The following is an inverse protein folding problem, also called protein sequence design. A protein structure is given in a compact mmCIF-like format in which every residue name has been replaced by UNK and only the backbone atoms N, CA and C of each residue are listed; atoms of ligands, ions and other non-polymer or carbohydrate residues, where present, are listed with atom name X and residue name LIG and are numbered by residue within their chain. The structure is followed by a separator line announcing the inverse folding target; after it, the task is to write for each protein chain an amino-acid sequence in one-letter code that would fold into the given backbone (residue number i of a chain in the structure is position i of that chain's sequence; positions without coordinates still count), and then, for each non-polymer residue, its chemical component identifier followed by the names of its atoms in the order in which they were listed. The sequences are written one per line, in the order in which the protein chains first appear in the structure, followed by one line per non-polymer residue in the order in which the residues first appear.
data_IF_719658269399
#
_entry.id   IF_719658269399
#
_cell.length_a   1.000
_cell.length_b   1.000
_cell.length_c   1.000
_cell.angle_alpha   90.00
_cell.angle_beta   90.00
_cell.angle_gamma   90.00
#
_symmetry.space_group_name_H-M   'P 1'
#
loop_
_entity.id
_entity.type
_entity.pdbx_description
1 polymer ?
#
# COMPACT_ATOMS: atom_id res chain seq x y z
N UNK A 1 14.06 25.64 -6.08
CA UNK A 1 13.94 25.70 -5.10
C UNK A 1 13.97 23.84 -4.30
N UNK A 2 14.42 23.92 -3.16
CA UNK A 2 14.65 22.36 -2.45
C UNK A 2 13.60 21.86 -2.16
N UNK A 3 12.22 22.54 -1.78
CA UNK A 3 10.76 22.44 -1.81
C UNK A 3 10.07 21.62 -2.53
N UNK A 4 10.58 22.42 -4.16
CA UNK A 4 10.22 21.75 -5.63
C UNK A 4 10.97 20.64 -5.70
N UNK A 5 12.03 20.60 -5.40
CA UNK A 5 12.83 19.41 -5.60
C UNK A 5 12.74 17.94 -4.53
N UNK A 6 12.00 18.15 -3.37
CA UNK A 6 11.42 17.46 -2.27
C UNK A 6 9.91 16.79 -3.03
N UNK A 7 8.93 17.91 -3.45
CA UNK A 7 7.90 17.34 -4.00
C UNK A 7 7.92 16.60 -5.42
N UNK A 8 8.99 17.12 -6.37
CA UNK A 8 9.20 16.32 -7.25
C UNK A 8 9.07 14.43 -7.18
N UNK A 9 10.44 14.48 -6.25
CA UNK A 9 10.65 13.00 -6.20
C UNK A 9 9.13 12.85 -5.21
N UNK A 10 8.57 12.93 -4.56
CA UNK A 10 7.31 12.31 -4.33
C UNK A 10 5.98 11.97 -4.93
N UNK A 11 6.47 13.23 -6.24
CA UNK A 11 5.24 12.80 -7.71
C UNK A 11 5.79 11.47 -8.56
N UNK A 12 7.05 11.38 -8.74
CA UNK A 12 7.67 10.10 -8.99
C UNK A 12 7.74 9.23 -8.48
N UNK A 13 7.91 8.94 -7.21
CA UNK A 13 7.58 7.70 -6.24
C UNK A 13 5.97 7.50 -6.63
N UNK A 14 5.05 8.51 -6.47
CA UNK A 14 3.41 7.93 -6.43
C UNK A 14 3.15 7.46 -8.54
N UNK A 15 4.68 8.25 -9.68
CA UNK A 15 3.33 8.14 -10.60
C UNK A 15 4.34 6.55 -10.61
N UNK A 16 5.71 6.18 -10.37
CA UNK A 16 6.29 4.85 -10.41
C UNK A 16 5.23 3.60 -10.07
N UNK A 17 4.68 4.12 -8.36
CA UNK A 17 4.07 3.10 -7.93
C UNK A 17 2.54 2.77 -8.73
N UNK A 18 1.81 3.58 -8.82
CA UNK A 18 0.46 3.65 -9.89
C UNK A 18 0.91 3.24 -11.21
N UNK A 19 2.32 3.72 -12.08
CA UNK A 19 2.43 2.97 -13.18
C UNK A 19 2.91 1.10 -13.04
N UNK A 20 3.05 0.55 -11.83
CA UNK A 20 3.35 -0.67 -11.46
C UNK A 20 2.45 -1.30 -11.18
N UNK A 21 1.22 -1.11 -10.78
CA UNK A 21 0.20 -1.39 -10.05
C UNK A 21 -0.44 -1.48 -11.57
N UNK A 22 -0.80 -0.39 -12.06
CA UNK A 22 -1.47 -0.79 -13.47
C UNK A 22 -0.47 -1.69 -14.81
N UNK A 23 0.21 -2.32 -14.59
CA UNK A 23 1.12 -3.12 -15.07
C UNK A 23 1.36 -4.46 -14.61
N UNK A 24 0.89 -4.43 -13.21
CA UNK A 24 0.10 -5.48 -12.76
C UNK A 24 -1.07 -6.28 -12.81
N UNK A 25 -1.84 -5.58 -12.68
CA UNK A 25 -3.20 -5.29 -13.07
C UNK A 25 -3.63 -5.45 -14.72
N UNK A 26 -3.16 -4.66 -15.66
CA UNK A 26 -2.94 -5.29 -17.01
C UNK A 26 -2.37 -6.93 -17.35
N UNK A 27 -1.43 -7.63 -16.34
CA UNK A 27 -0.90 -8.91 -16.80
C UNK A 27 -1.90 -9.82 -16.10
N UNK A 28 -2.50 -9.43 -14.88
CA UNK A 28 -3.97 -10.49 -14.47
C UNK A 28 -5.11 -10.36 -15.51
N UNK A 29 -5.35 -9.35 -15.98
CA UNK A 29 -6.15 -8.89 -17.14
C UNK A 29 -5.53 -9.87 -18.16
N UNK A 30 -4.66 -9.64 -18.82
CA UNK A 30 -4.41 -10.58 -20.29
C UNK A 30 -3.81 -12.06 -19.75
N UNK A 31 -3.72 -12.63 -18.79
CA UNK A 31 -3.60 -13.80 -17.96
C UNK A 31 -4.87 -14.34 -18.45
N UNK A 32 -5.92 -13.78 -17.25
CA UNK A 32 -7.38 -14.01 -17.16
C UNK A 32 -7.80 -14.12 -18.90
N UNK A 33 -8.05 -13.51 -20.14
CA UNK A 33 -7.97 -13.91 -21.22
C UNK A 33 -6.85 -14.80 -21.59
N UNK A 34 -6.64 -15.09 -21.75
CA UNK A 34 -5.63 -16.46 -21.93
C UNK A 34 -6.35 -17.78 -21.58
N UNK A 35 -6.26 -17.39 -20.68
CA UNK A 35 -6.81 -18.77 -19.55
C UNK A 35 -8.81 -18.94 -20.02
N UNK A 36 -9.18 -18.31 -20.79
CA UNK A 36 -10.34 -17.84 -21.11
C UNK A 36 -11.40 -17.93 -20.03
N UNK A 37 -10.57 -17.06 -18.63
CA UNK A 37 -11.53 -17.38 -17.65
C UNK A 37 -12.31 -15.90 -17.98
N UNK A 38 -14.12 -16.12 -17.41
CA UNK A 38 -14.61 -14.78 -17.01
C UNK A 38 -13.73 -14.13 -16.20
N UNK A 39 -13.55 -12.73 -16.58
CA UNK A 39 -13.13 -11.46 -15.54
C UNK A 39 -14.30 -10.84 -15.19
N UNK A 40 -14.39 -11.34 -14.21
CA UNK A 40 -15.49 -10.71 -13.05
C UNK A 40 -15.10 -9.76 -11.47
N UNK A 41 -15.74 -8.07 -11.95
CA UNK A 41 -15.19 -7.36 -10.91
C UNK A 41 -15.47 -7.63 -9.31
N UNK A 42 -16.10 -8.57 -9.52
CA UNK A 42 -17.26 -8.98 -8.56
C UNK A 42 -16.63 -10.35 -7.68
N UNK A 43 -16.23 -10.10 -6.19
CA UNK A 43 -15.63 -11.27 -5.37
C UNK A 43 -16.24 -11.77 -4.94
N UNK A 44 -16.63 -13.00 -5.05
CA UNK A 44 -17.45 -14.22 -4.82
C UNK A 44 -17.00 -15.11 -3.45
N UNK A 45 -17.69 -14.67 -2.23
CA UNK A 45 -17.30 -15.60 -0.84
C UNK A 45 -17.69 -16.96 -1.00
N UNK A 46 -17.86 -17.89 -1.96
CA UNK A 46 -18.04 -18.90 -2.27
C UNK A 46 -16.76 -19.83 -2.86
N UNK A 47 -16.21 -18.65 -3.96
CA UNK A 47 -14.93 -18.81 -4.51
C UNK A 47 -13.16 -19.37 -3.76
N UNK A 48 -13.79 -18.52 -2.59
CA UNK A 48 -12.79 -18.46 -1.34
C UNK A 48 -12.90 -20.34 -0.35
N UNK A 49 -14.40 -20.35 -0.19
CA UNK A 49 -14.32 -21.62 0.51
C UNK A 49 -13.98 -22.59 -0.40
N UNK A 50 -13.41 -22.80 -1.68
CA UNK A 50 -12.74 -24.07 -2.27
C UNK A 50 -11.26 -23.96 -1.94
N UNK A 51 -10.79 -22.91 -1.05
CA UNK A 51 -9.61 -23.18 -0.61
C UNK A 51 -9.63 -22.98 0.86
N UNK A 52 -10.18 -24.16 1.54
CA UNK A 52 -10.70 -24.52 3.12
C UNK A 52 -9.96 -23.35 3.53
N UNK A 53 -11.11 -22.25 4.00
CA UNK A 53 -11.44 -20.57 4.64
C UNK A 53 -12.08 -21.50 4.94
N UNK A 54 -12.37 -21.66 6.78
CA UNK A 54 -13.38 -21.86 7.56
C UNK A 54 -14.99 -20.41 7.09
N UNK A 55 -16.00 -20.87 6.38
CA UNK A 55 -17.14 -20.47 6.19
C UNK A 55 -17.90 -19.53 7.24
N UNK A 56 -17.65 -19.48 8.61
CA UNK A 56 -18.43 -18.59 9.36
C UNK A 56 -17.46 -17.43 9.24
N UNK A 57 -16.37 -17.73 8.99
CA UNK A 57 -15.51 -16.45 9.08
C UNK A 57 -15.43 -15.78 7.56
N UNK A 58 -16.29 -16.13 6.61
CA UNK A 58 -16.07 -15.12 5.30
C UNK A 58 -18.16 -14.87 5.60
N UNK A 59 -18.07 -13.53 4.68
CA UNK A 59 -19.46 -13.12 4.37
C UNK A 59 -20.33 -13.90 3.36
N UNK A 60 -21.34 -14.25 3.27
CA UNK A 60 -22.32 -14.86 2.46
C UNK A 60 -22.25 -13.80 1.43
N UNK A 61 -22.06 -14.24 0.41
CA UNK A 61 -22.59 -13.20 -0.98
C UNK A 61 -21.49 -12.75 -1.98
N UNK A 62 -21.92 -11.85 -2.42
CA UNK A 62 -21.33 -10.77 -3.76
C UNK A 62 -20.27 -9.29 -2.80
N UNK A 63 -19.18 -9.52 -3.19
CA UNK A 63 -18.72 -7.96 -2.60
C UNK A 63 -18.16 -7.73 -4.28
N UNK A 64 -18.22 -6.19 -4.38
CA UNK A 64 -17.63 -5.21 -5.65
C UNK A 64 -16.35 -5.26 -4.94
N UNK A 65 -15.42 -5.42 -6.07
CA UNK A 65 -13.93 -5.99 -5.89
C UNK A 65 -13.00 -4.12 -6.22
N UNK A 66 -13.86 -3.39 -6.58
CA UNK A 66 -13.19 -1.73 -6.65
C UNK A 66 -12.98 -0.75 -5.29
N UNK A 67 -13.85 -1.31 -4.37
CA UNK A 67 -13.55 -0.77 -2.96
C UNK A 67 -12.10 -1.56 -2.19
N UNK A 68 -12.02 -2.97 -2.34
CA UNK A 68 -10.56 -3.36 -2.49
C UNK A 68 -9.19 -2.79 -2.98
N UNK A 69 -9.69 -2.78 -4.38
CA UNK A 69 -8.34 -2.16 -5.85
C UNK A 69 -7.95 -0.66 -5.11
N UNK A 70 -9.05 0.19 -4.16
CA UNK A 70 -9.07 1.82 -3.67
C UNK A 70 -7.94 1.39 -2.61
N UNK A 71 -8.89 0.58 -1.67
CA UNK A 71 -7.77 0.43 -0.69
C UNK A 71 -6.48 0.34 -0.71
N UNK A 72 -6.09 -1.01 -1.44
CA UNK A 72 -4.73 -1.35 -2.00
C UNK A 72 -4.19 -0.64 -2.61
N UNK A 73 -4.29 0.43 -3.48
CA UNK A 73 -3.81 1.35 -4.16
C UNK A 73 -3.07 2.31 -3.36
N UNK A 74 -4.38 3.10 -2.73
CA UNK A 74 -3.91 3.99 -1.40
C UNK A 74 -2.68 3.38 -0.24
N UNK A 75 -2.93 2.63 -0.12
CA UNK A 75 -2.02 1.60 1.45
C UNK A 75 -0.73 1.25 0.29
N UNK A 76 -0.54 0.88 -0.85
CA UNK A 76 1.12 1.02 -1.44
C UNK A 76 1.26 1.93 -1.57
N UNK A 77 0.40 3.31 -1.86
CA UNK A 77 1.12 4.66 -2.20
C UNK A 77 2.06 4.83 -0.87
N UNK A 78 0.64 5.12 0.55
CA UNK A 78 0.75 5.42 1.83
C UNK A 78 2.85 4.85 2.12
N UNK A 79 2.93 3.36 1.42
CA UNK A 79 4.07 2.61 2.25
C UNK A 79 5.38 2.95 1.24
N UNK A 80 5.07 3.66 -0.02
CA UNK A 80 5.70 3.75 -1.25
C UNK A 80 6.70 4.74 -0.31
N UNK A 81 5.73 6.38 -0.04
CA UNK A 81 5.97 7.55 0.70
C UNK A 81 6.93 7.26 2.06
N UNK A 82 6.19 6.51 2.90
CA UNK A 82 7.01 6.19 4.32
C UNK A 82 8.19 5.58 3.65
N UNK A 83 8.38 4.53 2.82
CA UNK A 83 10.05 4.51 2.63
C UNK A 83 10.77 5.12 2.16
N UNK A 84 10.54 6.41 1.23
CA UNK A 84 11.08 7.05 0.56
C UNK A 84 11.23 8.26 1.88
N UNK A 85 10.52 8.42 2.47
CA UNK A 85 10.58 9.95 3.57
C UNK A 85 11.95 8.97 4.58
N UNK A 86 11.24 7.38 5.25
CA UNK A 86 12.37 6.95 6.02
C UNK A 86 13.65 6.66 5.34
N UNK A 87 13.89 6.42 4.14
CA UNK A 87 15.42 6.30 3.20
C UNK A 87 16.23 7.63 3.57
N UNK A 88 14.96 8.77 2.92
CA UNK A 88 16.25 10.04 3.48
C UNK A 88 16.85 10.24 4.28
N UNK A 89 15.86 10.05 5.60
CA UNK A 89 16.58 10.28 6.95
C UNK A 89 17.35 9.18 7.27
N UNK A 90 17.19 8.02 7.18
CA UNK A 90 17.99 6.53 8.21
C UNK A 90 18.87 6.18 6.95
N UNK A 91 18.64 6.54 5.43
CA UNK A 91 19.19 5.13 4.13
C UNK A 91 18.38 4.32 4.17
N UNK A 92 18.68 3.76 3.11
CA UNK A 92 17.66 3.17 2.21
C UNK A 92 17.74 1.58 2.86
N UNK A 93 19.01 1.15 3.28
CA UNK A 93 18.81 0.00 4.10
C UNK A 93 18.27 -0.42 5.04
N UNK A 94 18.05 0.55 5.71
CA UNK A 94 17.58 1.27 7.33
C UNK A 94 16.19 1.02 7.05
N UNK A 95 15.68 1.86 5.90
CA UNK A 95 14.36 2.20 5.67
C UNK A 95 13.36 0.86 5.00
N UNK A 96 14.42 -0.20 4.43
CA UNK A 96 13.93 -1.26 3.92
C UNK A 96 13.61 -2.34 5.19
N UNK A 97 14.01 -2.08 6.00
CA UNK A 97 14.38 -2.92 7.09
C UNK A 97 12.83 -2.37 8.28
N UNK A 98 13.00 -1.55 8.56
CA UNK A 98 11.51 -0.97 9.15
C UNK A 98 10.29 -1.12 8.73
N UNK A 99 10.53 -1.00 7.01
CA UNK A 99 9.72 -1.27 6.67
C UNK A 99 8.47 -2.89 6.34
N UNK A 100 9.82 -3.39 6.18
CA UNK A 100 9.61 -5.04 6.40
C UNK A 100 9.27 -5.40 7.60
N UNK A 101 9.81 -5.41 8.56
CA UNK A 101 9.39 -5.38 9.96
C UNK A 101 7.94 -5.04 10.30
N UNK A 102 7.85 -3.92 9.64
CA UNK A 102 6.30 -3.26 10.00
C UNK A 102 4.96 -4.27 9.39
N UNK A 103 5.65 -4.48 8.08
CA UNK A 103 4.77 -5.68 6.97
C UNK A 103 4.66 -6.72 7.58
N UNK A 104 5.60 -7.44 8.27
CA UNK A 104 5.74 -8.37 8.81
C UNK A 104 4.79 -8.35 10.47
N UNK A 105 4.92 -7.46 11.04
CA UNK A 105 3.96 -7.13 12.32
C UNK A 105 2.66 -7.26 11.57
N UNK A 106 1.75 -6.55 10.55
CA UNK A 106 0.52 -6.61 9.62
C UNK A 106 0.34 -7.82 9.56
N UNK A 107 1.54 -8.50 9.00
CA UNK A 107 0.89 -10.27 9.06
C UNK A 107 0.16 -11.33 10.13
N UNK A 108 1.08 -10.66 11.37
CA UNK A 108 0.15 -11.33 12.64
C UNK A 108 -0.90 -10.55 13.04
N UNK A 109 -0.76 -9.18 13.20
CA UNK A 109 -1.65 -8.38 13.84
C UNK A 109 -2.58 -7.74 13.02
N UNK A 110 -4.05 -8.24 13.38
CA UNK A 110 -5.05 -7.23 12.68
C UNK A 110 -5.55 -5.76 13.27
N UNK A 111 -4.85 -4.75 12.84
CA UNK A 111 -5.30 -4.18 13.10
C UNK A 111 -5.48 -2.78 11.93
N UNK A 112 -6.69 -1.44 11.65
CA UNK A 112 -6.39 -0.78 10.93
C UNK A 112 -5.39 0.20 10.67
N UNK A 113 -5.04 0.35 11.72
CA UNK A 113 -3.30 1.29 11.70
C UNK A 113 -2.14 0.61 10.84
N UNK A 114 -2.28 -0.71 10.63
CA UNK A 114 -1.44 -1.50 9.72
C UNK A 114 -1.89 -1.58 8.38
N UNK A 115 -1.07 -0.70 7.33
CA UNK A 115 -1.47 -0.78 6.06
C UNK A 115 -1.15 -2.20 5.23
N UNK A 116 -0.42 -2.53 5.78
CA UNK A 116 -0.27 -4.00 5.32
C UNK A 116 -1.53 -5.09 5.19
N UNK A 117 -2.29 -4.97 6.34
CA UNK A 117 -3.89 -5.45 6.15
C UNK A 117 -4.58 -4.85 5.14
N UNK A 118 -4.55 -3.97 4.70
CA UNK A 118 -5.28 -3.60 3.73
C UNK A 118 -4.73 -3.89 2.00
N UNK A 119 -3.29 -4.33 2.06
CA UNK A 119 -3.18 -5.27 1.08
C UNK A 119 -3.34 -7.03 1.38
N UNK A 120 -4.27 -6.95 2.16
CA UNK A 120 -4.48 -9.02 2.22
C UNK A 120 -5.68 -8.92 2.22
N UNK A 121 -6.32 -9.58 1.29
CA UNK A 121 -8.08 -9.52 0.28
C UNK A 121 -8.62 -10.57 1.89
N UNK A 122 -8.16 -11.64 2.51
CA UNK A 122 -8.51 -12.00 3.27
C UNK A 122 -9.02 -11.55 4.96
N UNK A 123 -8.48 -10.19 4.98
CA UNK A 123 -8.87 -9.13 5.87
C UNK A 123 -9.44 -7.70 5.56
N UNK A 124 -9.70 -7.58 4.25
CA UNK A 124 -10.92 -7.04 4.08
C UNK A 124 -12.13 -6.88 4.63
N UNK A 125 -12.82 -6.10 5.21
CA UNK A 125 -14.42 -6.21 5.53
C UNK A 125 -15.63 -6.17 4.64
N UNK A 126 -15.24 -6.35 2.66
CA UNK A 126 -15.79 -6.58 2.47
C UNK A 126 -16.75 -8.15 2.04
N UNK A 127 -15.39 -8.83 2.47
CA UNK A 127 -16.05 -10.62 2.57
C UNK A 127 -15.55 -11.00 3.69
N UNK A 128 -14.93 -10.28 4.66
CA UNK A 128 -14.73 -10.79 6.22
C UNK A 128 -15.46 -9.93 7.11
N UNK A 129 -16.06 -11.01 7.76
CA UNK A 129 -17.23 -10.43 8.86
C UNK A 129 -16.28 -9.48 9.82
N UNK A 130 -15.43 -9.49 10.38
CA UNK A 130 -14.70 -8.28 10.94
C UNK A 130 -13.75 -7.80 10.32
N UNK A 131 -13.78 -8.03 9.18
CA UNK A 131 -12.47 -7.39 8.35
C UNK A 131 -12.55 -5.61 8.27
N UNK A 132 -10.89 -5.27 8.37
CA UNK A 132 -10.64 -4.03 7.83
C UNK A 132 -11.71 -3.17 7.27
N UNK A 133 -12.46 -2.01 7.61
CA UNK A 133 -13.45 -1.57 6.45
C UNK A 133 -12.09 -0.56 5.42
N UNK A 134 -12.42 -0.70 4.03
CA UNK A 134 -11.73 0.02 3.12
C UNK A 134 -11.38 1.55 3.52
N UNK A 135 -12.59 2.47 4.08
CA UNK A 135 -12.33 3.98 4.59
C UNK A 135 -11.31 4.20 5.43
N UNK A 136 -11.55 2.72 6.15
CA UNK A 136 -10.47 3.16 7.48
C UNK A 136 -8.65 3.41 6.77
N UNK A 137 -8.99 2.31 5.46
CA UNK A 137 -7.69 2.41 5.39
C UNK A 137 -7.04 3.24 4.21
N UNK A 138 -8.01 3.73 3.64
CA UNK A 138 -7.71 5.36 2.63
C UNK A 138 -7.65 6.03 3.41
N UNK A 139 -8.54 6.85 4.05
CA UNK A 139 -7.88 7.71 5.49
C UNK A 139 -6.51 7.77 5.83
N UNK A 140 -6.19 6.84 6.57
CA UNK A 140 -5.02 6.18 7.48
C UNK A 140 -3.69 6.50 6.76
N UNK A 141 -3.94 5.93 5.25
CA UNK A 141 -3.04 5.73 4.38
C UNK A 141 -2.68 7.62 3.86
N UNK A 142 -3.71 8.11 3.56
CA UNK A 142 -4.45 9.51 3.33
C UNK A 142 -2.89 10.37 4.62
N UNK A 143 -3.34 9.79 5.55
CA UNK A 143 -2.62 10.65 6.75
C UNK A 143 -0.77 10.41 6.96
N UNK A 144 -0.52 9.17 6.54
CA UNK A 144 1.05 8.80 6.40
C UNK A 144 0.95 9.84 5.63
N UNK A 145 0.53 9.45 4.25
CA UNK A 145 1.19 10.34 2.64
C UNK A 145 1.35 11.68 3.37
N UNK A 146 0.10 12.32 4.14
CA UNK A 146 0.39 13.95 4.14
C UNK A 146 1.66 14.14 5.34
N UNK A 147 1.93 13.52 6.24
CA UNK A 147 2.83 13.45 7.43
C UNK A 147 4.43 13.08 6.57
N UNK A 148 4.56 12.13 5.82
CA UNK A 148 5.77 11.96 4.75
C UNK A 148 6.08 12.99 3.90
N UNK A 149 5.35 13.98 3.58
CA UNK A 149 5.50 15.23 2.71
C UNK A 149 5.70 16.12 3.95
N UNK A 150 5.24 16.40 5.07
CA UNK A 150 5.29 17.53 5.66
C UNK A 150 6.82 17.33 6.30
N UNK A 151 6.57 16.32 7.24
CA UNK A 151 7.93 16.08 7.97
C UNK A 151 9.13 16.00 7.55
N UNK A 152 9.01 15.24 6.20
CA UNK A 152 10.27 15.08 5.15
C UNK A 152 10.61 16.02 4.68
N UNK A 153 9.64 17.30 4.20
CA UNK A 153 9.88 18.54 3.71
C UNK A 153 10.43 19.53 4.72
N UNK A 154 9.97 19.67 5.89
CA UNK A 154 10.76 20.25 6.45
C UNK A 154 12.39 19.70 6.89
N UNK A 155 12.66 18.39 7.07
CA UNK A 155 13.97 17.68 7.63
C UNK A 155 14.76 18.14 6.43
N UNK A 156 14.58 17.97 5.20
CA UNK A 156 15.00 18.48 4.01
C UNK A 156 15.49 19.77 3.69
N UNK A 157 14.81 20.78 4.50
CA UNK A 157 14.90 22.31 4.43
C UNK A 157 16.39 22.47 5.62
N UNK A 158 16.41 21.72 6.97
CA UNK A 158 16.86 21.51 7.50
C UNK A 158 18.45 20.68 7.19
N UNK A 159 18.34 20.05 6.51
CA UNK A 159 19.74 18.85 6.24
C UNK A 159 20.32 19.84 5.57
N UNK A 160 21.95 19.71 6.30
CA UNK A 160 22.88 20.53 5.09
C UNK A 160 23.44 19.79 4.25
N UNK A 161 23.07 19.21 2.82
CA UNK A 161 24.11 18.50 2.17
C UNK A 161 24.95 18.70 1.92
N UNK A 162 25.72 19.81 2.11
CA UNK A 162 27.24 20.26 1.99
C UNK A 162 28.23 20.22 2.51
N UNK A 163 27.96 19.36 3.97
CA UNK A 163 28.83 18.78 5.10
C UNK A 163 29.54 17.50 4.78
N UNK A 164 28.87 16.58 3.87
CA UNK A 164 29.42 16.03 3.07
C UNK A 164 30.46 15.13 2.42
N UNK A 165 29.97 16.08 1.54
CA UNK A 165 30.88 16.16 0.55
C UNK A 165 32.81 16.43 0.56
N UNK A 166 33.01 17.36 1.42
CA UNK A 166 34.30 17.91 1.75
C UNK A 166 35.34 16.64 2.80
N UNK A 167 34.31 15.33 3.19
CA UNK A 167 35.61 14.71 3.96
C UNK A 167 35.85 13.39 3.02
N UNK A 168 36.11 13.54 2.05
CA UNK A 168 36.93 12.36 0.97
C UNK A 168 37.93 13.05 0.80
#
# INVERSE_FOLDING_TARGET
SRTLWWVSRFILVAAVTAFSLLVVVCSVVIWSLMVSASFSAVIHGESLQLANLAPWFLKAGEADALPFFTGLFFAFEALAFAQAAVGFVLGPSVSFVVLMSYLICSAYARHWALLGNALMLLRWGGIVKEGIATGSSVLFSIVIMSLCLSFGGLWFRRADLIEKGDKI
#
